data_IF_560901384533
#
_entry.id   IF_560901384533
#
_cell.length_a   1.000
_cell.length_b   1.000
_cell.length_c   1.000
_cell.angle_alpha   90.00
_cell.angle_beta   90.00
_cell.angle_gamma   90.00
#
_symmetry.space_group_name_H-M   'P 1'
#
loop_
_entity.id
_entity.type
_entity.pdbx_description
1 polymer ?
#
# COMPACT_ATOMS: atom_id res chain seq x y z
N UNK A 1 -9.10 -1.54 -8.06
CA UNK A 1 -8.40 -0.17 -7.47
C UNK A 1 -6.81 -0.31 -7.53
N UNK A 2 -6.16 1.07 -7.97
CA UNK A 2 -4.62 0.66 -8.11
C UNK A 2 -4.33 1.91 -7.38
N UNK A 3 -3.19 1.71 -6.50
CA UNK A 3 -1.85 2.48 -6.25
C UNK A 3 -0.75 2.90 -6.72
N UNK A 4 -0.78 3.80 -7.39
CA UNK A 4 1.05 4.16 -8.15
C UNK A 4 1.93 4.34 -7.95
N UNK A 5 3.13 4.13 -8.10
CA UNK A 5 4.31 4.52 -7.65
C UNK A 5 4.39 6.10 -7.41
N UNK A 6 3.75 7.28 -8.45
CA UNK A 6 3.94 8.59 -8.65
C UNK A 6 2.74 9.05 -7.51
N UNK A 7 2.16 8.49 -6.73
CA UNK A 7 0.95 8.98 -5.98
C UNK A 7 -0.21 9.07 -6.67
N UNK A 8 -0.66 9.53 -8.19
CA UNK A 8 -1.35 9.72 -8.96
C UNK A 8 -2.35 10.81 -8.33
N UNK A 9 -2.05 11.55 -7.18
CA UNK A 9 -3.10 12.68 -7.19
C UNK A 9 -3.46 13.25 -7.90
N UNK A 10 -4.80 13.78 -7.97
CA UNK A 10 -4.78 15.14 -9.17
C UNK A 10 -4.29 16.26 -8.34
N UNK A 11 -3.07 17.15 -8.86
CA UNK A 11 -3.23 18.16 -8.01
C UNK A 11 -4.50 19.52 -8.32
N UNK A 12 -5.03 19.85 -8.62
CA UNK A 12 -5.91 20.11 -9.19
C UNK A 12 -7.56 20.29 -8.02
N UNK A 13 -7.11 18.97 -7.37
CA UNK A 13 -8.86 18.76 -6.20
C UNK A 13 -7.96 18.86 -5.09
N UNK A 14 -8.68 19.60 -4.17
CA UNK A 14 -8.30 19.34 -2.35
C UNK A 14 -8.13 17.20 -1.94
N UNK A 15 -7.99 17.46 -0.90
CA UNK A 15 -7.53 16.13 -0.40
C UNK A 15 -9.17 14.95 -0.42
N UNK A 16 -10.00 15.72 -0.01
CA UNK A 16 -11.34 14.89 -0.06
C UNK A 16 -12.14 14.74 -0.93
N UNK A 17 -11.90 15.38 -2.29
CA UNK A 17 -12.04 15.38 -3.59
C UNK A 17 -11.40 14.27 -4.21
N UNK A 18 -10.12 14.13 -3.95
CA UNK A 18 -9.09 13.29 -4.33
C UNK A 18 -9.69 11.95 -3.72
N UNK A 19 -9.90 11.58 -2.41
CA UNK A 19 -10.44 10.31 -1.67
C UNK A 19 -11.67 10.19 -2.33
N UNK A 20 -13.01 11.29 -2.48
CA UNK A 20 -14.15 10.95 -2.98
C UNK A 20 -14.11 10.70 -4.85
N UNK A 21 -13.27 11.01 -5.31
CA UNK A 21 -13.50 10.76 -6.73
C UNK A 21 -13.92 9.12 -7.66
N UNK A 22 -13.44 8.11 -6.56
CA UNK A 22 -13.50 6.63 -7.30
C UNK A 22 -15.28 6.72 -7.00
N UNK A 23 -15.68 7.38 -5.58
CA UNK A 23 -17.16 7.12 -5.50
C UNK A 23 -17.95 7.84 -5.93
N UNK A 24 -17.50 9.27 -6.37
CA UNK A 24 -18.10 10.20 -7.62
C UNK A 24 -18.50 9.18 -8.78
N UNK A 25 -17.17 8.74 -9.88
CA UNK A 25 -17.63 7.56 -11.15
C UNK A 25 -18.49 6.76 -10.83
N UNK A 26 -18.93 6.51 -9.42
CA UNK A 26 -19.91 5.58 -9.56
C UNK A 26 -21.72 6.31 -9.17
N UNK A 27 -21.23 7.06 -8.96
CA UNK A 27 -22.67 8.11 -9.06
C UNK A 27 -23.43 7.90 -7.77
N UNK A 28 -22.50 7.97 -6.52
CA UNK A 28 -22.46 8.41 -5.08
C UNK A 28 -22.94 9.32 -4.62
N UNK A 29 -24.02 9.83 -4.58
CA UNK A 29 -24.43 11.41 -4.03
C UNK A 29 -23.59 11.95 -3.10
N UNK A 30 -22.93 13.36 -3.20
CA UNK A 30 -22.00 13.53 -2.56
C UNK A 30 -21.77 13.84 -1.23
N UNK A 31 -22.97 13.56 -0.13
CA UNK A 31 -23.19 13.62 0.96
C UNK A 31 -22.80 12.30 1.75
N UNK A 32 -22.99 11.19 0.90
CA UNK A 32 -22.29 9.76 1.00
C UNK A 32 -21.05 9.61 0.88
N UNK A 33 -20.47 9.93 -0.47
CA UNK A 33 -19.16 9.79 -0.63
C UNK A 33 -18.18 10.93 -0.16
N UNK A 34 -18.66 12.08 0.36
CA UNK A 34 -17.73 12.79 1.82
C UNK A 34 -17.96 12.73 2.74
N UNK A 35 -19.58 11.61 3.22
CA UNK A 35 -19.28 10.78 4.74
C UNK A 35 -17.88 9.58 4.79
N UNK A 36 -17.93 8.89 4.07
CA UNK A 36 -16.99 7.57 3.27
C UNK A 36 -15.56 7.88 3.05
N UNK A 37 -15.18 9.63 2.40
CA UNK A 37 -13.88 9.82 2.51
C UNK A 37 -13.50 10.35 4.16
N UNK A 38 -14.18 11.15 4.33
CA UNK A 38 -13.88 11.73 6.09
C UNK A 38 -13.67 10.34 6.64
N UNK A 39 -14.33 9.55 6.44
CA UNK A 39 -13.92 8.45 8.10
C UNK A 39 -12.71 7.65 6.97
N UNK A 40 -12.50 7.57 6.07
CA UNK A 40 -10.96 7.01 5.79
C UNK A 40 -9.75 7.95 5.60
N UNK A 41 -10.20 9.31 5.33
CA UNK A 41 -9.37 10.37 6.00
C UNK A 41 -8.47 10.41 7.39
N UNK A 42 -9.95 10.51 8.39
CA UNK A 42 -9.31 9.67 9.90
C UNK A 42 -8.81 8.94 10.31
N UNK A 43 -8.54 7.90 9.38
CA UNK A 43 -8.22 6.13 9.66
C UNK A 43 -6.69 6.21 9.01
N UNK A 44 -6.50 6.96 8.22
CA UNK A 44 -4.60 7.94 7.60
C UNK A 44 -4.20 8.81 8.19
N UNK A 45 -5.55 8.96 9.05
CA UNK A 45 -4.51 10.82 10.14
C UNK A 45 -4.81 11.94 9.05
N UNK A 46 -5.58 11.92 8.14
CA UNK A 46 -5.45 12.95 7.55
C UNK A 46 -6.71 14.37 7.49
N UNK A 47 -7.66 13.79 8.32
CA UNK A 47 -9.31 14.73 8.39
C UNK A 47 -8.43 16.00 8.59
N UNK A 48 -7.59 16.48 9.45
CA UNK A 48 -7.45 17.96 9.05
C UNK A 48 -6.88 18.61 8.26
N UNK A 49 -6.55 17.50 6.81
CA UNK A 49 -5.82 18.20 5.99
C UNK A 49 -7.18 18.20 5.08
N UNK A 50 -8.07 17.95 4.98
CA UNK A 50 -9.54 17.33 4.16
C UNK A 50 -9.29 18.17 2.84
N UNK A 51 -9.25 19.47 3.17
CA UNK A 51 -9.65 20.58 2.50
C UNK A 51 -8.30 21.43 1.88
N UNK A 52 -6.96 20.84 1.91
CA UNK A 52 -5.94 21.36 1.73
C UNK A 52 -5.71 20.62 0.17
N UNK A 53 -4.68 21.35 -0.42
CA UNK A 53 -4.58 20.40 -1.80
C UNK A 53 -2.86 19.92 -1.81
N UNK A 54 -2.96 18.98 -2.88
CA UNK A 54 -1.81 17.76 -2.62
C UNK A 54 -0.22 18.63 -2.80
N UNK A 55 -0.19 20.13 -3.40
CA UNK A 55 1.38 20.89 -3.05
C UNK A 55 1.69 21.37 -1.81
N UNK A 56 0.40 21.21 -1.24
CA UNK A 56 0.43 21.64 0.56
C UNK A 56 1.25 20.67 1.58
N UNK A 57 1.06 19.35 0.76
CA UNK A 57 1.33 18.32 1.60
C UNK A 57 2.50 17.40 1.30
N UNK A 58 3.35 17.14 2.37
CA UNK A 58 4.55 15.92 2.52
C UNK A 58 4.25 14.72 1.44
N UNK A 59 5.46 14.25 1.22
CA UNK A 59 5.59 12.63 0.24
C UNK A 59 4.43 12.09 0.85
N UNK A 60 4.56 11.38 2.30
CA UNK A 60 4.19 10.71 3.23
C UNK A 60 2.66 10.71 3.01
N UNK A 61 2.03 11.85 3.30
CA UNK A 61 0.78 12.90 3.42
C UNK A 61 -0.01 12.83 1.68
N UNK A 62 0.56 12.89 1.28
CA UNK A 62 0.51 12.21 -0.38
C UNK A 62 0.08 10.58 -0.74
N UNK A 63 0.74 9.96 -0.03
CA UNK A 63 0.94 8.62 -0.13
C UNK A 63 -0.64 8.37 0.48
N UNK A 64 -0.75 8.54 1.53
CA UNK A 64 -2.18 8.28 2.46
C UNK A 64 -3.24 8.77 1.82
N UNK A 65 -3.16 9.98 0.85
CA UNK A 65 -4.48 10.22 0.00
C UNK A 65 -4.44 8.91 -1.15
N UNK A 66 -3.52 8.68 -1.41
CA UNK A 66 -3.56 7.24 -2.81
C UNK A 66 -4.44 6.27 -2.49
N UNK A 67 -3.51 5.89 -0.88
CA UNK A 67 -4.04 4.58 -0.13
C UNK A 67 -5.59 4.67 0.37
N UNK A 68 -5.89 5.70 0.83
CA UNK A 68 -7.44 6.35 0.82
C UNK A 68 -8.08 6.04 -0.10
N UNK A 69 -7.98 7.00 -1.25
CA UNK A 69 -8.76 6.50 -2.03
C UNK A 69 -8.73 5.08 -2.85
N UNK A 70 -7.68 4.72 -2.51
CA UNK A 70 -7.86 3.17 -3.11
C UNK A 70 -8.73 2.26 -2.59
N UNK A 71 -8.61 2.08 -1.01
CA UNK A 71 -9.71 1.75 -0.32
C UNK A 71 -10.97 2.15 -0.40
N UNK A 72 -11.25 3.39 -0.40
CA UNK A 72 -12.64 3.68 -0.30
C UNK A 72 -13.72 3.34 -0.49
N UNK A 73 -13.21 3.25 -2.39
CA UNK A 73 -13.67 2.31 -3.19
C UNK A 73 -14.45 0.71 -2.96
N UNK A 74 -13.92 0.53 -2.08
CA UNK A 74 -13.84 -1.23 -1.75
C UNK A 74 -13.64 -2.40 -2.48
N UNK A 75 -12.41 -1.93 -3.23
CA UNK A 75 -12.33 -2.92 -4.30
C UNK A 75 -11.96 -4.47 -3.63
N UNK A 76 -12.61 -5.77 -4.58
CA UNK A 76 -11.92 -6.73 -3.98
C UNK A 76 -11.12 -6.76 -4.70
N UNK A 77 -10.13 -6.49 -5.16
CA UNK A 77 -8.60 -6.42 -5.95
C UNK A 77 -7.98 -5.23 -5.66
N UNK A 78 -6.86 -4.98 -5.00
CA UNK A 78 -6.47 -3.95 -5.03
C UNK A 78 -4.93 -4.46 -5.31
N UNK A 79 -4.82 -3.36 -6.88
CA UNK A 79 -2.68 -3.24 -7.00
C UNK A 79 -2.42 -1.88 -6.36
N UNK A 80 -1.21 -2.11 -6.08
CA UNK A 80 0.30 -1.36 -5.72
C UNK A 80 1.37 -1.34 -6.61
N UNK A 81 2.05 -0.70 -7.08
CA UNK A 81 2.98 -0.65 -7.61
C UNK A 81 4.25 0.22 -6.89
N UNK A 82 4.76 -0.29 -6.27
CA UNK A 82 6.18 0.45 -5.64
C UNK A 82 5.73 1.20 -4.93
N UNK A 83 4.91 1.22 -3.59
CA UNK A 83 4.01 2.37 -3.32
C UNK A 83 4.71 3.05 -1.95
N UNK A 84 5.88 2.54 -1.31
CA UNK A 84 6.39 3.22 -0.59
C UNK A 84 7.76 3.23 -0.90
N UNK A 85 8.47 3.40 -2.20
CA UNK A 85 9.63 3.87 -2.80
C UNK A 85 10.60 5.14 -2.17
N UNK A 86 9.71 5.91 -2.67
CA UNK A 86 9.82 7.83 -2.47
C UNK A 86 9.92 7.67 -0.79
N UNK A 87 9.74 6.93 0.12
CA UNK A 87 9.28 7.40 1.28
C UNK A 87 10.45 6.76 2.02
N UNK A 88 11.17 8.14 3.28
CA UNK A 88 11.87 7.61 4.46
C UNK A 88 11.30 6.73 5.06
N UNK A 89 12.59 6.13 5.97
CA UNK A 89 12.58 4.53 6.67
C UNK A 89 11.63 4.59 7.44
N UNK A 90 11.63 6.02 8.36
CA UNK A 90 10.90 5.95 9.43
C UNK A 90 8.98 6.06 8.99
N UNK A 91 8.56 7.20 7.70
CA UNK A 91 7.52 7.04 7.21
C UNK A 91 6.96 5.71 6.10
N UNK A 92 7.82 5.06 6.12
CA UNK A 92 7.50 3.69 5.12
C UNK A 92 7.05 2.77 6.29
N UNK A 93 7.99 2.23 7.28
CA UNK A 93 7.33 1.51 8.47
C UNK A 93 5.77 2.04 9.44
N UNK A 94 5.17 3.67 9.32
CA UNK A 94 4.43 3.89 9.76
C UNK A 94 3.51 3.46 8.39
N UNK A 95 3.31 3.28 7.72
CA UNK A 95 2.44 3.41 6.61
C UNK A 95 2.34 1.93 5.83
N UNK A 96 3.12 1.01 6.42
CA UNK A 96 3.10 -0.20 6.36
C UNK A 96 2.35 -1.04 7.94
N UNK A 97 2.45 -0.28 8.71
CA UNK A 97 1.50 -0.61 9.45
C UNK A 97 0.42 -0.61 9.35
N UNK A 98 0.05 1.11 8.81
CA UNK A 98 -1.23 1.65 8.73
C UNK A 98 -1.98 0.62 7.00
N UNK A 99 -1.35 0.34 6.47
CA UNK A 99 -1.82 -0.32 4.94
C UNK A 99 -2.16 -1.76 5.53
N UNK A 100 -1.34 -2.32 6.75
CA UNK A 100 -1.76 -4.00 7.13
C UNK A 100 -2.83 -3.47 8.09
N UNK A 101 -3.32 -2.35 8.99
CA UNK A 101 -4.33 -2.63 9.84
C UNK A 101 -5.50 -2.23 8.89
N UNK A 102 -5.28 -1.45 7.93
CA UNK A 102 -6.61 -1.42 6.90
C UNK A 102 -7.46 -2.38 6.49
N UNK A 103 -5.78 -3.55 5.90
CA UNK A 103 -6.37 -4.80 4.90
C UNK A 103 -7.05 -5.28 6.03
N UNK A 104 -6.69 -5.43 7.70
CA UNK A 104 -6.92 -6.62 8.40
C UNK A 104 -8.82 -5.91 8.64
N UNK A 105 -9.14 -5.35 8.80
CA UNK A 105 -10.76 -4.41 8.77
C UNK A 105 -11.36 -5.22 8.03
N UNK A 106 -10.88 -4.98 6.22
CA UNK A 106 -11.36 -5.98 5.16
C UNK A 106 -10.82 -6.56 4.27
N UNK A 107 -10.62 -7.90 4.55
CA UNK A 107 -9.37 -8.70 4.29
C UNK A 107 -10.05 -8.48 2.61
N UNK A 108 -8.90 -8.33 1.34
CA UNK A 108 -8.95 -8.34 0.28
C UNK A 108 -7.92 -9.02 -0.02
N UNK A 109 -7.99 -9.21 -1.68
CA UNK A 109 -6.90 -9.79 -2.43
C UNK A 109 -5.91 -8.38 -3.17
N UNK A 110 -4.56 -8.06 -2.80
CA UNK A 110 -3.71 -7.66 -2.73
C UNK A 110 -2.31 -7.86 -3.65
N UNK A 111 -2.04 -7.15 -4.88
CA UNK A 111 -0.92 -7.75 -5.55
C UNK A 111 -0.40 -6.48 -5.37
N UNK A 112 0.67 -6.78 -4.46
CA UNK A 112 1.86 -5.43 -4.20
C UNK A 112 2.99 -5.91 -4.86
N UNK A 113 3.75 -5.08 -5.86
CA UNK A 113 4.95 -4.95 -6.45
C UNK A 113 6.05 -4.06 -5.78
N UNK A 114 7.07 -4.65 -5.22
CA UNK A 114 8.45 -4.28 -4.89
C UNK A 114 9.25 -4.89 -4.92
N UNK A 115 10.70 -3.99 -4.86
CA UNK A 115 11.96 -4.83 -4.72
C UNK A 115 12.66 -4.80 -3.48
N UNK A 116 11.73 -4.32 -2.09
CA UNK A 116 11.99 -4.50 -1.02
C UNK A 116 11.70 -6.22 -0.49
N UNK A 117 12.61 -6.98 -0.13
CA UNK A 117 12.31 -7.92 0.29
C UNK A 117 11.74 -8.43 1.45
N UNK A 118 12.09 -7.37 2.85
CA UNK A 118 11.38 -7.28 4.33
C UNK A 118 9.96 -6.68 3.96
N UNK A 119 9.70 -5.75 2.78
CA UNK A 119 8.21 -5.60 2.42
C UNK A 119 7.58 -6.69 2.05
N UNK A 120 8.07 -7.23 1.57
CA UNK A 120 7.67 -8.65 0.44
C UNK A 120 7.06 -9.66 1.33
N UNK A 121 7.75 -9.74 2.28
CA UNK A 121 7.83 -11.22 3.48
C UNK A 121 6.68 -10.16 4.86
N UNK A 122 6.89 -9.29 4.96
CA UNK A 122 6.03 -8.39 5.99
C UNK A 122 4.38 -8.34 5.38
N UNK A 123 4.05 -8.13 4.24
CA UNK A 123 2.97 -7.54 4.22
C UNK A 123 2.32 -8.73 3.05
N UNK A 124 3.09 -9.65 2.56
CA UNK A 124 2.52 -10.68 1.71
C UNK A 124 2.59 -11.87 2.53
N UNK A 125 1.24 -12.82 2.06
CA UNK A 125 0.89 -13.92 1.92
C UNK A 125 1.64 -15.52 1.49
N UNK A 126 2.22 -14.59 0.00
CA UNK A 126 3.07 -15.32 -1.01
C UNK A 126 3.91 -14.52 -1.57
N UNK A 127 5.18 -14.47 -1.79
CA UNK A 127 6.22 -13.68 -2.85
C UNK A 127 6.19 -14.74 -3.90
N UNK A 128 5.84 -13.84 -5.10
CA UNK A 128 6.49 -14.16 -6.70
C UNK A 128 8.04 -13.66 -7.05
N UNK A 129 8.96 -13.97 -7.21
CA UNK A 129 10.38 -13.80 -7.52
C UNK A 129 10.48 -13.98 -9.03
N UNK A 130 10.46 -12.72 -9.35
CA UNK A 130 10.66 -12.55 -10.77
C UNK A 130 12.04 -12.61 -11.47
N UNK A 131 12.21 -13.22 -13.09
CA UNK A 131 13.69 -12.87 -13.60
C UNK A 131 13.36 -11.63 -14.08
N UNK A 132 14.31 -11.04 -14.37
CA UNK A 132 14.58 -10.08 -15.14
C UNK A 132 14.09 -10.00 -16.56
N UNK A 133 14.96 -10.01 -17.79
CA UNK A 133 14.28 -10.13 -18.99
C UNK A 133 14.82 -11.54 -19.61
N UNK A 134 13.75 -12.21 -20.35
CA UNK A 134 12.30 -11.80 -19.87
C UNK A 134 11.58 -12.04 -18.98
N UNK A 135 10.78 -11.04 -18.49
CA UNK A 135 9.83 -11.16 -17.11
C UNK A 135 8.99 -12.69 -17.14
N UNK A 136 9.70 -13.62 -16.08
CA UNK A 136 8.80 -15.28 -15.78
C UNK A 136 9.05 -14.72 -14.51
N UNK A 137 7.79 -15.55 -14.21
CA UNK A 137 7.89 -16.06 -12.35
C UNK A 137 9.19 -17.27 -11.87
N UNK A 138 10.23 -17.07 -11.13
CA UNK A 138 11.02 -17.98 -11.00
C UNK A 138 10.35 -18.85 -9.67
N UNK A 139 10.14 -18.26 -9.16
CA UNK A 139 9.74 -19.09 -7.45
C UNK A 139 8.54 -18.33 -6.93
N UNK A 140 8.17 -19.17 -6.56
CA UNK A 140 6.91 -18.70 -6.02
C UNK A 140 7.06 -19.33 -4.05
N UNK A 141 7.20 -18.28 -3.27
CA UNK A 141 7.83 -18.74 -1.97
C UNK A 141 6.30 -18.44 -0.75
N UNK A 142 5.97 -19.10 -0.02
CA UNK A 142 4.94 -19.07 0.87
C UNK A 142 5.34 -18.19 2.11
N UNK A 143 5.28 -17.30 2.68
CA UNK A 143 5.36 -16.66 3.72
C UNK A 143 5.27 -17.54 5.06
N UNK A 144 4.63 -17.97 5.74
CA UNK A 144 3.92 -18.64 6.11
C UNK A 144 4.45 -18.43 7.80
N UNK A 145 4.19 -16.74 7.96
CA UNK A 145 4.03 -16.07 8.72
C UNK A 145 3.17 -15.53 9.55
N UNK A 146 2.32 -16.17 11.19
CA UNK A 146 0.95 -15.79 11.14
C UNK A 146 0.92 -14.06 11.58
N UNK A 147 -0.20 -13.33 11.02
CA UNK A 147 -0.82 -12.26 11.47
C UNK A 147 -1.36 -11.86 12.77
N UNK A 148 -1.45 -11.03 13.24
CA UNK A 148 -0.80 -9.64 12.52
C UNK A 148 0.87 -9.57 12.97
N UNK A 149 1.42 -9.42 11.57
CA UNK A 149 2.71 -8.90 11.43
C UNK A 149 3.06 -7.59 12.01
N UNK A 150 4.61 -7.04 12.47
CA UNK A 150 4.90 -5.97 12.56
C UNK A 150 6.18 -5.67 12.71
N UNK A 151 7.07 -4.38 12.85
CA UNK A 151 8.44 -4.18 13.03
C UNK A 151 9.36 -5.62 13.87
N UNK A 152 8.48 -6.15 14.91
CA UNK A 152 9.20 -7.07 15.58
C UNK A 152 9.20 -8.43 14.71
N UNK A 153 8.45 -8.69 13.96
CA UNK A 153 8.09 -9.76 13.09
C UNK A 153 10.12 -10.40 12.41
N UNK A 154 10.16 -8.82 11.38
CA UNK A 154 11.49 -9.09 10.94
C UNK A 154 12.53 -9.85 12.09
N UNK A 155 12.60 -9.88 13.46
CA UNK A 155 13.33 -10.48 13.97
C UNK A 155 13.12 -11.80 14.36
N UNK A 156 12.17 -12.22 13.90
CA UNK A 156 12.18 -13.83 13.97
C UNK A 156 12.81 -14.77 13.11
N UNK A 157 13.43 -15.68 13.06
CA UNK A 157 13.84 -16.53 12.71
C UNK A 157 13.23 -16.91 11.59
N UNK A 158 12.13 -17.06 11.01
CA UNK A 158 11.64 -17.55 10.49
C UNK A 158 11.54 -16.10 9.23
N UNK A 159 11.65 -15.43 9.93
CA UNK A 159 11.86 -14.18 8.64
C UNK A 159 12.74 -13.84 7.74
N UNK A 160 13.66 -14.32 8.80
CA UNK A 160 15.52 -14.01 8.33
C UNK A 160 15.94 -15.42 6.89
N UNK A 161 15.45 -16.29 7.47
CA UNK A 161 15.26 -17.33 6.76
C UNK A 161 14.46 -17.62 5.59
N UNK A 162 13.27 -16.73 5.22
CA UNK A 162 12.52 -16.33 4.32
C UNK A 162 13.42 -14.85 3.22
N UNK A 163 14.23 -14.20 4.00
CA UNK A 163 14.98 -13.16 3.11
C UNK A 163 16.39 -13.62 3.09
N UNK A 164 16.62 -14.51 3.60
CA UNK A 164 18.29 -15.67 2.92
C UNK A 164 17.31 -16.37 1.40
N UNK A 165 16.74 -16.73 1.89
CA UNK A 165 15.97 -18.01 0.66
C UNK A 165 15.59 -17.22 -0.56
N UNK A 166 14.62 -15.56 -0.53
CA UNK A 166 14.41 -15.22 -1.44
C UNK A 166 15.55 -14.26 -1.89
N UNK A 167 16.29 -13.60 -1.40
CA UNK A 167 17.66 -13.46 -2.11
C UNK A 167 18.62 -13.72 -2.75
N UNK A 168 18.88 -15.36 -2.32
CA UNK A 168 19.66 -16.05 -3.13
C UNK A 168 18.60 -16.60 -4.56
N UNK A 169 17.39 -16.60 -4.32
CA UNK A 169 16.75 -16.84 -5.76
C UNK A 169 16.99 -15.36 -6.40
N UNK A 170 17.13 -14.13 -5.84
CA UNK A 170 16.96 -12.88 -6.94
C UNK A 170 18.70 -12.49 -7.36
N UNK A 171 19.40 -12.97 -5.78
CA UNK A 171 20.99 -12.29 -6.80
C UNK A 171 21.68 -12.59 -7.95
N UNK A 172 21.03 -13.30 -8.68
CA UNK A 172 21.52 -13.23 -10.04
C UNK A 172 20.59 -13.01 -11.30
N UNK A 173 19.98 -12.23 -10.68
CA UNK A 173 18.61 -11.07 -11.43
C UNK A 173 19.10 -9.83 -11.46
N UNK A 174 19.78 -10.01 -10.83
CA UNK A 174 20.44 -7.90 -10.75
C UNK A 174 21.34 -8.04 -11.20
#
# INVERSE_FOLDING_TARGET
SMVFQEYGVFPWMNVIDNVAFGLEMQGMPRKERYERSLDFLKRVGLIRHAYRHPHELSVGMRQRIAIARAFVNNPEILLMDEPFVSLDAQTRLILQAELLKLWSERKKTVIFVTHDIDEAILLGDRVLVMTSVPGRIKDVVTVGIDRPRDIQTEGMQRFLELKMLIWRSIRHEV
#
